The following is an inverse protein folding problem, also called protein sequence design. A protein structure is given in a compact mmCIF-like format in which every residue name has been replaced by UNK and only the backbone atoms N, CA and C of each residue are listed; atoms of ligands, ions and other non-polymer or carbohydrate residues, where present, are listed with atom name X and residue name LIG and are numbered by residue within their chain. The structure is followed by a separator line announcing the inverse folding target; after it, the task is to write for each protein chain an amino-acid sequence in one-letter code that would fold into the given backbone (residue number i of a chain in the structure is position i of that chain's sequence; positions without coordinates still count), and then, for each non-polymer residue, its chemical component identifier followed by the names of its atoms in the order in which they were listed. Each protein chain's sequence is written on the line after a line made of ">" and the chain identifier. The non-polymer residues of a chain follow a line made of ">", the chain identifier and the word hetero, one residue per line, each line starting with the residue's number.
data_IF_235521601165
#
_entry.id   IF_235521601165
#
_cell.length_a   1.000
_cell.length_b   1.000
_cell.length_c   1.000
_cell.angle_alpha   90.00
_cell.angle_beta   90.00
_cell.angle_gamma   90.00
#
_symmetry.space_group_name_H-M   'P 1'
#
loop_
_entity.id
_entity.type
_entity.pdbx_description
1 polymer ?
#
# COMPACT_ATOMS: atom_id res chain seq x y z
N UNK A 1 -12.56 72.15 -19.82
CA UNK A 1 -13.50 72.24 -21.12
C UNK A 1 -14.82 71.90 -20.20
N UNK A 2 -16.03 72.96 -20.34
CA UNK A 2 -16.74 73.22 -19.61
C UNK A 2 -18.15 72.55 -20.20
N UNK A 3 -19.01 73.24 -18.82
CA UNK A 3 -20.63 73.34 -19.12
C UNK A 3 -21.61 71.84 -19.16
N UNK A 4 -22.19 71.59 -18.30
CA UNK A 4 -23.71 72.15 -18.11
C UNK A 4 -24.19 71.43 -16.46
N UNK A 5 -24.13 72.40 -15.86
CA UNK A 5 -25.43 71.88 -14.76
C UNK A 5 -26.93 72.60 -15.55
N UNK A 6 -27.76 71.81 -15.24
CA UNK A 6 -29.29 72.03 -15.70
C UNK A 6 -30.03 72.13 -14.38
N UNK A 7 -29.82 73.00 -13.75
CA UNK A 7 -30.40 73.10 -12.54
C UNK A 7 -31.82 73.63 -12.90
N UNK A 8 -33.25 72.91 -13.17
CA UNK A 8 -34.40 73.23 -13.35
C UNK A 8 -35.10 73.48 -12.02
N UNK A 9 -34.76 74.14 -11.70
CA UNK A 9 -35.07 74.84 -10.60
C UNK A 9 -36.70 75.71 -11.13
N UNK A 10 -37.97 75.01 -10.83
CA UNK A 10 -39.43 75.69 -11.27
C UNK A 10 -39.51 76.41 -10.15
N UNK A 11 -39.57 77.55 -10.21
CA UNK A 11 -39.79 78.74 -9.45
C UNK A 11 -41.38 79.01 -8.95
N UNK A 12 -42.14 78.27 -8.20
CA UNK A 12 -43.23 78.60 -7.99
C UNK A 12 -43.59 80.22 -7.71
N UNK A 13 -43.92 81.11 -8.39
CA UNK A 13 -44.18 82.35 -8.29
C UNK A 13 -46.09 82.45 -7.47
N UNK A 14 -46.02 82.82 -6.14
CA UNK A 14 -47.43 83.05 -5.44
C UNK A 14 -48.25 84.16 -5.95
N UNK A 15 -49.30 83.91 -6.05
CA UNK A 15 -50.29 85.20 -5.71
C UNK A 15 -50.86 85.69 -7.33
N UNK A 16 -51.87 84.88 -7.88
CA UNK A 16 -53.66 85.66 -7.94
C UNK A 16 -54.67 84.47 -7.85
N UNK A 17 -55.22 84.46 -6.12
CA UNK A 17 -56.62 85.16 -6.12
C UNK A 17 -57.62 84.88 -6.67
N UNK A 18 -58.59 84.34 -6.45
CA UNK A 18 -59.83 83.89 -6.10
C UNK A 18 -61.03 84.01 -7.72
N UNK A 19 -61.09 83.14 -7.62
CA UNK A 19 -62.50 83.29 -8.04
C UNK A 19 -62.93 81.58 -7.36
N UNK A 20 -63.66 82.03 -6.91
CA UNK A 20 -64.08 80.87 -5.88
C UNK A 20 -64.79 79.45 -6.52
N UNK A 21 -64.13 78.29 -5.51
CA UNK A 21 -64.60 77.25 -4.93
C UNK A 21 -65.60 76.96 -4.59
N UNK A 22 -67.23 77.60 -4.90
CA UNK A 22 -68.43 76.68 -4.27
C UNK A 22 -68.33 75.28 -4.87
N UNK A 23 -67.64 75.05 -4.04
CA UNK A 23 -68.00 73.62 -3.81
C UNK A 23 -68.68 73.33 -2.49
N UNK A 24 -70.41 73.27 -3.51
CA UNK A 24 -71.06 72.64 -2.26
C UNK A 24 -70.83 71.28 -2.29
N UNK A 25 -71.65 70.90 -1.09
CA UNK A 25 -71.48 69.35 -0.54
C UNK A 25 -71.37 68.41 -1.48
N UNK A 26 -72.43 69.31 -2.20
CA UNK A 26 -73.56 68.62 -3.66
C UNK A 26 -72.49 68.34 -4.87
N UNK A 27 -71.69 69.32 -4.97
CA UNK A 27 -70.47 68.95 -6.09
C UNK A 27 -69.25 68.64 -5.37
N UNK A 28 -69.09 68.23 -4.30
CA UNK A 28 -67.85 67.34 -3.97
C UNK A 28 -68.26 65.53 -3.63
N UNK A 29 -69.76 65.68 -3.33
CA UNK A 29 -70.27 64.65 -3.21
C UNK A 29 -70.25 64.06 -4.99
N UNK A 30 -71.06 64.91 -5.49
CA UNK A 30 -71.15 64.02 -7.06
C UNK A 30 -70.20 63.55 -7.39
N UNK A 31 -68.97 64.24 -7.04
CA UNK A 31 -67.54 63.56 -7.48
C UNK A 31 -66.77 62.48 -6.73
N UNK A 32 -67.14 62.31 -5.73
CA UNK A 32 -67.19 61.16 -4.75
C UNK A 32 -67.80 59.86 -5.55
N UNK A 33 -69.42 60.78 -5.71
CA UNK A 33 -70.16 59.52 -6.24
C UNK A 33 -69.65 59.12 -7.45
N UNK A 34 -69.49 59.94 -8.15
CA UNK A 34 -68.90 59.89 -9.67
C UNK A 34 -67.39 58.42 -9.89
N UNK A 35 -66.52 59.03 -8.82
CA UNK A 35 -65.17 58.42 -8.91
C UNK A 35 -65.51 56.98 -7.49
N UNK A 36 -66.43 56.85 -7.06
CA UNK A 36 -67.06 55.73 -6.67
C UNK A 36 -67.77 54.63 -7.69
N UNK A 37 -68.54 55.37 -8.27
CA UNK A 37 -68.71 54.84 -9.44
C UNK A 37 -67.81 54.16 -10.93
N UNK A 38 -66.94 54.93 -11.09
CA UNK A 38 -66.03 54.58 -11.80
C UNK A 38 -64.78 53.37 -11.09
N UNK A 39 -64.82 53.67 -9.71
CA UNK A 39 -63.84 52.79 -8.82
C UNK A 39 -64.33 51.75 -9.50
N UNK A 40 -65.98 51.52 -9.09
CA UNK A 40 -66.88 50.07 -9.10
C UNK A 40 -66.96 49.77 -11.02
N UNK A 41 -65.91 50.40 -11.81
CA UNK A 41 -66.41 49.76 -13.67
C UNK A 41 -65.39 49.46 -13.62
N UNK A 42 -64.17 49.47 -12.69
CA UNK A 42 -62.67 48.52 -12.91
C UNK A 42 -62.94 47.20 -12.15
N UNK A 43 -63.35 46.12 -11.99
CA UNK A 43 -63.09 45.14 -11.16
C UNK A 43 -61.63 44.76 -11.01
N UNK A 44 -61.17 45.71 -9.96
CA UNK A 44 -59.89 45.21 -9.61
C UNK A 44 -59.49 44.16 -8.98
N UNK A 45 -60.20 43.15 -8.89
CA UNK A 45 -60.34 41.69 -8.08
C UNK A 45 -59.96 40.76 -9.67
N UNK A 46 -60.06 41.52 -10.77
CA UNK A 46 -58.94 40.48 -12.07
C UNK A 46 -57.56 40.66 -12.00
N UNK A 47 -57.31 42.64 -12.13
CA UNK A 47 -56.31 42.81 -11.94
C UNK A 47 -55.11 42.00 -10.58
N UNK A 48 -55.76 41.89 -9.39
CA UNK A 48 -55.35 41.12 -8.15
C UNK A 48 -55.42 39.50 -8.12
N UNK A 49 -56.16 39.06 -8.96
CA UNK A 49 -56.21 37.63 -9.87
C UNK A 49 -55.17 37.19 -10.61
N UNK A 50 -54.77 37.83 -11.30
CA UNK A 50 -53.57 38.07 -12.56
C UNK A 50 -52.03 38.28 -11.69
N UNK A 51 -52.15 39.06 -10.50
CA UNK A 51 -50.97 39.36 -10.14
C UNK A 51 -50.40 38.21 -8.93
N UNK A 52 -51.79 37.67 -8.53
CA UNK A 52 -51.30 36.30 -7.78
C UNK A 52 -51.08 35.55 -8.87
N UNK A 53 -51.85 35.11 -9.35
CA UNK A 53 -51.20 33.46 -10.71
C UNK A 53 -49.88 34.16 -10.94
N UNK A 54 -49.32 35.30 -11.63
CA UNK A 54 -48.09 35.67 -11.76
C UNK A 54 -47.34 35.12 -10.60
N UNK A 55 -47.48 35.41 -9.27
CA UNK A 55 -46.74 35.38 -7.99
C UNK A 55 -46.46 33.79 -7.97
N UNK A 56 -47.20 33.34 -8.17
CA UNK A 56 -47.89 31.45 -8.24
C UNK A 56 -46.96 31.03 -9.07
N UNK A 57 -46.65 31.25 -10.50
CA UNK A 57 -46.45 31.00 -11.68
C UNK A 57 -44.78 30.91 -11.23
N UNK A 58 -44.16 32.44 -10.81
CA UNK A 58 -43.04 32.71 -10.41
C UNK A 58 -42.48 31.93 -9.14
N UNK A 59 -43.19 31.75 -8.32
CA UNK A 59 -42.99 31.29 -7.30
C UNK A 59 -42.85 29.59 -7.59
N UNK A 60 -43.82 28.77 -8.17
CA UNK A 60 -43.67 27.46 -8.46
C UNK A 60 -42.59 27.35 -9.35
N UNK A 61 -41.78 28.45 -10.50
CA UNK A 61 -41.18 28.29 -11.19
C UNK A 61 -39.81 28.13 -10.49
N UNK A 62 -39.08 29.15 -9.22
CA UNK A 62 -38.20 29.41 -8.24
C UNK A 62 -37.93 27.92 -7.47
N UNK A 63 -38.95 27.18 -7.16
CA UNK A 63 -39.10 25.93 -6.81
C UNK A 63 -38.46 24.78 -7.52
N UNK A 64 -39.31 24.82 -8.73
CA UNK A 64 -38.04 23.97 -9.95
C UNK A 64 -36.86 24.31 -10.03
N UNK A 65 -36.62 25.58 -10.21
CA UNK A 65 -34.73 25.85 -10.51
C UNK A 65 -34.25 25.35 -8.80
N UNK A 66 -34.80 25.63 -8.12
CA UNK A 66 -34.30 25.11 -6.99
C UNK A 66 -34.11 23.71 -6.62
N UNK A 67 -35.23 22.86 -7.10
CA UNK A 67 -35.20 21.66 -7.05
C UNK A 67 -34.62 20.64 -8.31
N UNK A 68 -33.79 21.63 -9.21
CA UNK A 68 -33.33 21.09 -10.33
C UNK A 68 -31.64 21.24 -9.90
N UNK A 69 -31.49 22.46 -9.08
CA UNK A 69 -29.77 22.70 -8.47
C UNK A 69 -29.69 21.36 -7.71
N UNK A 70 -30.59 21.12 -6.55
CA UNK A 70 -30.49 20.13 -5.52
C UNK A 70 -30.10 18.85 -6.36
N UNK A 71 -30.95 18.38 -6.99
CA UNK A 71 -30.48 17.58 -7.93
C UNK A 71 -29.31 17.75 -8.61
N UNK A 72 -28.99 18.31 -9.58
CA UNK A 72 -27.27 18.08 -10.36
C UNK A 72 -26.51 17.93 -8.79
N UNK A 73 -26.62 19.01 -7.99
CA UNK A 73 -25.32 18.86 -6.25
C UNK A 73 -25.67 17.17 -6.46
N UNK A 74 -26.73 16.97 -5.97
CA UNK A 74 -26.97 15.36 -5.95
C UNK A 74 -25.84 14.38 -6.93
N UNK A 75 -25.84 14.67 -7.87
CA UNK A 75 -25.29 14.13 -9.10
C UNK A 75 -23.70 14.32 -8.97
N UNK A 76 -23.34 15.63 -9.06
CA UNK A 76 -22.13 15.69 -8.67
C UNK A 76 -21.58 14.81 -7.27
N UNK A 77 -22.18 15.08 -6.37
CA UNK A 77 -21.67 14.25 -5.33
C UNK A 77 -21.73 12.31 -5.31
N UNK A 78 -22.84 12.28 -5.93
CA UNK A 78 -22.67 10.69 -6.32
C UNK A 78 -21.39 10.34 -7.58
N UNK A 79 -21.33 11.12 -8.82
CA UNK A 79 -20.18 11.42 -9.12
C UNK A 79 -18.77 11.40 -8.59
N UNK A 80 -18.23 12.23 -7.96
CA UNK A 80 -17.25 12.25 -6.93
C UNK A 80 -17.48 10.84 -5.65
N UNK A 81 -18.53 10.55 -5.35
CA UNK A 81 -18.38 9.44 -4.34
C UNK A 81 -17.67 7.89 -5.55
N UNK A 82 -18.65 7.81 -6.47
CA UNK A 82 -18.20 6.91 -7.71
C UNK A 82 -16.62 7.18 -8.08
N UNK A 83 -15.84 8.27 -8.41
CA UNK A 83 -14.76 8.29 -8.64
C UNK A 83 -13.54 8.08 -7.36
N UNK A 84 -13.96 8.19 -6.24
CA UNK A 84 -13.31 8.10 -5.04
C UNK A 84 -13.15 6.60 -4.84
N UNK A 85 -14.34 5.60 -5.02
CA UNK A 85 -15.01 4.13 -4.82
C UNK A 85 -13.70 3.57 -6.29
N UNK A 86 -13.68 3.94 -7.27
CA UNK A 86 -12.65 4.08 -8.33
C UNK A 86 -11.18 4.10 -8.19
N UNK A 87 -11.36 5.05 -7.41
CA UNK A 87 -9.34 5.21 -7.02
C UNK A 87 -9.37 4.15 -5.55
N UNK A 88 -9.88 3.87 -5.04
CA UNK A 88 -9.93 3.27 -3.95
C UNK A 88 -9.83 1.76 -4.21
N UNK A 89 -10.57 1.37 -4.99
CA UNK A 89 -10.45 -0.06 -5.60
C UNK A 89 -9.20 -0.19 -6.51
N UNK A 90 -8.66 0.74 -7.49
CA UNK A 90 -7.23 0.56 -8.23
C UNK A 90 -6.18 0.96 -7.01
N UNK A 91 -6.31 1.86 -5.86
CA UNK A 91 -5.36 1.37 -5.24
C UNK A 91 -4.74 0.26 -4.05
N UNK A 92 -6.11 -0.55 -3.88
CA UNK A 92 -6.52 -2.05 -3.08
C UNK A 92 -5.93 -2.94 -4.57
N UNK A 93 -5.77 -3.04 -5.46
CA UNK A 93 -5.67 -3.67 -6.36
C UNK A 93 -4.22 -3.45 -6.80
N UNK A 94 -3.43 -2.74 -6.94
CA UNK A 94 -2.22 -2.02 -6.91
C UNK A 94 -1.73 -2.69 -5.53
N UNK A 95 -2.16 -2.57 -4.35
CA UNK A 95 -1.62 -3.27 -3.34
C UNK A 95 -1.23 -4.55 -3.14
N UNK A 96 -2.34 -5.02 -3.59
CA UNK A 96 -2.82 -6.41 -3.49
C UNK A 96 -1.50 -7.23 -4.39
N UNK A 97 -1.01 -6.08 -6.00
CA UNK A 97 -0.21 -7.36 -6.93
C UNK A 97 1.07 -7.04 -6.10
N UNK A 98 1.58 -5.52 -5.06
CA UNK A 98 2.85 -5.16 -4.73
C UNK A 98 3.09 -6.76 -3.76
N UNK A 99 1.85 -7.01 -3.01
CA UNK A 99 1.79 -7.82 -1.82
C UNK A 99 2.13 -9.18 -2.47
N UNK A 100 1.52 -9.75 -3.79
CA UNK A 100 1.74 -10.68 -5.01
C UNK A 100 3.32 -10.97 -5.46
N UNK A 101 3.48 -9.69 -5.94
CA UNK A 101 5.12 -9.71 -6.15
C UNK A 101 6.33 -9.53 -5.19
N UNK A 102 5.95 -9.38 -3.69
CA UNK A 102 6.94 -9.76 -2.77
C UNK A 102 7.14 -10.69 -2.55
N UNK A 103 5.61 -11.40 -2.01
CA UNK A 103 5.79 -12.30 -1.70
C UNK A 103 6.55 -13.86 -2.89
N UNK A 104 5.85 -13.39 -4.26
CA UNK A 104 6.20 -14.35 -5.24
C UNK A 104 8.14 -14.27 -5.18
N UNK A 105 8.78 -12.98 -5.03
CA UNK A 105 10.15 -12.39 -4.83
C UNK A 105 10.78 -13.49 -3.59
N UNK A 106 10.19 -13.47 -2.63
CA UNK A 106 10.33 -14.31 -1.14
C UNK A 106 10.29 -16.24 -1.35
N UNK A 107 9.76 -16.08 -2.15
CA UNK A 107 9.47 -17.58 -2.63
C UNK A 107 10.39 -17.76 -3.56
N UNK A 108 10.75 -17.21 -4.72
CA UNK A 108 12.21 -17.67 -5.26
C UNK A 108 13.34 -17.57 -4.67
N UNK A 109 13.86 -16.29 -3.90
CA UNK A 109 14.76 -15.85 -2.91
C UNK A 109 15.41 -17.14 -2.22
N UNK A 110 14.05 -17.86 -1.22
CA UNK A 110 14.23 -19.39 -0.62
C UNK A 110 15.13 -20.51 -1.51
N UNK A 111 13.76 -20.71 -2.44
CA UNK A 111 14.36 -21.73 -3.60
C UNK A 111 15.52 -21.60 -3.56
N UNK A 112 16.22 -20.64 -4.34
CA UNK A 112 17.69 -20.31 -4.27
C UNK A 112 18.37 -20.48 -3.46
N UNK A 113 18.35 -20.12 -2.02
CA UNK A 113 18.69 -20.38 -1.09
C UNK A 113 19.34 -22.19 -0.73
N UNK A 114 18.09 -23.01 -1.25
CA UNK A 114 17.79 -24.46 -0.84
C UNK A 114 18.71 -24.81 -1.88
N UNK A 115 19.18 -24.18 -3.74
CA UNK A 115 19.67 -24.29 -4.28
C UNK A 115 21.14 -24.51 -4.05
N UNK A 116 21.59 -22.77 -3.08
CA UNK A 116 22.65 -22.55 -2.85
C UNK A 116 23.49 -23.64 -1.81
N UNK A 117 22.78 -24.14 -0.90
CA UNK A 117 22.98 -24.82 -0.04
C UNK A 117 23.34 -26.31 -0.13
N UNK A 118 22.35 -26.80 -1.32
CA UNK A 118 22.35 -27.89 -1.69
C UNK A 118 24.17 -28.21 -2.31
N UNK A 119 24.45 -27.06 -3.24
CA UNK A 119 25.76 -26.79 -3.88
C UNK A 119 26.98 -26.58 -2.71
N UNK A 120 26.73 -26.19 -1.89
CA UNK A 120 28.02 -25.76 -0.49
C UNK A 120 27.99 -27.59 0.15
N UNK A 121 27.02 -28.56 0.07
CA UNK A 121 26.90 -29.82 0.63
C UNK A 121 27.57 -30.53 -0.42
N UNK A 122 27.54 -30.66 -1.73
CA UNK A 122 28.26 -31.35 -2.69
C UNK A 122 29.72 -31.03 -2.58
N UNK A 123 29.84 -29.73 -2.70
CA UNK A 123 31.39 -29.44 -2.67
C UNK A 123 32.02 -29.27 -1.00
N UNK A 124 31.68 -29.97 -0.18
CA UNK A 124 32.00 -30.43 1.17
C UNK A 124 32.50 -31.60 1.01
N UNK A 125 31.40 -32.61 0.32
CA UNK A 125 31.50 -33.88 0.29
C UNK A 125 32.45 -34.16 -0.91
N UNK A 126 32.79 -33.60 -1.41
CA UNK A 126 34.04 -33.93 -2.68
C UNK A 126 35.24 -33.26 -2.13
N UNK A 127 35.44 -32.11 -1.36
CA UNK A 127 36.46 -32.01 -0.66
C UNK A 127 36.74 -33.54 0.49
N UNK A 128 36.44 -33.99 0.97
CA UNK A 128 36.48 -34.87 1.65
C UNK A 128 36.43 -36.00 1.07
N UNK A 129 35.71 -36.26 0.00
CA UNK A 129 36.21 -37.31 -0.83
C UNK A 129 37.81 -37.08 -1.59
N UNK A 130 38.27 -35.98 -1.95
CA UNK A 130 39.50 -35.47 -2.94
C UNK A 130 40.63 -35.73 -1.66
N UNK A 131 40.31 -35.50 -0.77
CA UNK A 131 41.41 -35.92 0.90
C UNK A 131 41.51 -37.07 1.03
N UNK A 132 40.62 -38.18 1.01
CA UNK A 132 40.48 -39.52 1.12
C UNK A 132 41.61 -39.71 0.25
N UNK A 133 41.00 -39.76 -1.18
CA UNK A 133 41.73 -40.28 -2.36
C UNK A 133 43.17 -39.46 -2.69
N UNK A 134 43.55 -38.57 -2.26
CA UNK A 134 44.53 -38.11 -1.70
C UNK A 134 45.95 -38.82 -1.17
N UNK A 135 45.04 -39.04 0.02
CA UNK A 135 45.46 -39.80 0.92
C UNK A 135 46.01 -41.37 0.76
N UNK A 136 45.03 -41.72 0.26
CA UNK A 136 45.25 -43.18 -0.45
C UNK A 136 46.20 -43.65 -1.71
N UNK A 137 46.33 -42.47 -2.13
CA UNK A 137 47.14 -42.62 -3.56
C UNK A 137 48.41 -42.30 -3.32
N UNK A 138 48.37 -41.62 -2.02
CA UNK A 138 50.11 -41.15 -1.55
C UNK A 138 50.73 -42.45 -1.15
N UNK A 139 49.71 -43.22 -0.23
CA UNK A 139 49.50 -44.26 0.61
C UNK A 139 50.50 -45.28 -0.23
N UNK A 140 49.32 -45.71 -1.44
CA UNK A 140 50.06 -46.75 -2.63
C UNK A 140 51.52 -46.22 -3.52
N UNK A 141 51.59 -44.71 -2.75
CA UNK A 141 52.60 -44.79 -4.29
C UNK A 141 54.33 -44.74 -2.88
N UNK A 142 53.83 -44.40 -1.74
CA UNK A 142 54.72 -44.63 -0.45
C UNK A 142 55.40 -46.48 -0.62
N UNK A 143 54.15 -47.00 -0.44
CA UNK A 143 54.40 -48.30 -0.67
C UNK A 143 55.03 -48.94 -1.34
N UNK A 144 54.88 -48.64 -2.67
CA UNK A 144 55.40 -48.55 -4.08
C UNK A 144 57.11 -48.54 -4.29
N UNK A 145 56.90 -47.33 -3.22
CA UNK A 145 58.84 -46.97 -2.90
C UNK A 145 59.53 -47.72 -2.41
N UNK A 146 58.76 -48.43 -0.88
CA UNK A 146 59.62 -48.58 0.14
C UNK A 146 59.62 -50.36 -0.41
N UNK A 147 58.83 -50.96 -1.67
CA UNK A 147 58.78 -52.27 -1.71
C UNK A 147 58.78 -52.04 -3.54
N UNK A 148 60.03 -51.45 -4.16
CA UNK A 148 60.27 -50.95 -5.22
C UNK A 148 60.54 -52.26 -6.07
N UNK A 149 61.28 -53.72 -5.76
CA UNK A 149 61.70 -54.92 -6.13
C UNK A 149 60.55 -55.85 -6.37
N UNK A 150 59.34 -55.72 -5.74
CA UNK A 150 58.30 -56.83 -5.15
C UNK A 150 57.79 -56.73 -6.55
N UNK A 151 57.07 -57.90 -6.89
CA UNK A 151 56.35 -58.10 -7.94
C UNK A 151 54.78 -57.64 -7.40
N UNK A 152 54.43 -56.36 -7.95
CA UNK A 152 53.62 -55.88 -7.90
C UNK A 152 53.83 -54.55 -7.30
N UNK A 153 54.90 -54.10 -7.01
CA UNK A 153 55.28 -52.40 -7.10
C UNK A 153 54.64 -51.48 -8.29
N UNK A 154 54.95 -51.78 -9.28
CA UNK A 154 54.33 -51.08 -10.47
C UNK A 154 52.69 -51.26 -10.58
N UNK A 155 51.86 -52.18 -10.31
CA UNK A 155 50.36 -51.97 -9.42
C UNK A 155 50.08 -51.00 -8.89
N UNK A 156 51.07 -50.90 -7.38
CA UNK A 156 50.97 -49.55 -6.53
C UNK A 156 50.36 -48.35 -7.26
N UNK A 157 52.13 -48.30 -7.69
CA UNK A 157 52.41 -46.67 -8.49
C UNK A 157 51.17 -46.60 -9.46
N UNK A 158 50.52 -47.54 -10.41
CA UNK A 158 49.56 -47.44 -11.48
C UNK A 158 48.00 -46.55 -10.57
N UNK A 159 48.05 -47.79 -9.51
CA UNK A 159 46.94 -47.19 -8.46
C UNK A 159 46.95 -46.13 -7.40
N UNK A 160 47.99 -45.90 -7.56
CA UNK A 160 48.30 -44.53 -6.61
C UNK A 160 47.93 -43.36 -7.69
N UNK A 161 48.73 -43.63 -9.05
CA UNK A 161 48.50 -42.41 -9.44
C UNK A 161 46.63 -42.50 -10.25
N UNK A 162 46.26 -43.30 -10.39
CA UNK A 162 44.64 -42.95 -10.26
C UNK A 162 44.18 -42.45 -9.11
N UNK A 163 44.18 -42.73 -7.77
CA UNK A 163 43.52 -42.16 -7.16
C UNK A 163 43.97 -40.45 -6.51
N UNK A 164 45.17 -40.45 -7.07
CA UNK A 164 46.14 -38.89 -7.39
C UNK A 164 44.67 -37.72 -8.67
N UNK A 165 44.40 -38.79 -9.40
CA UNK A 165 44.13 -37.97 -10.66
C UNK A 165 42.48 -37.95 -10.48
N UNK A 166 41.93 -38.93 -9.73
CA UNK A 166 40.72 -38.76 -8.52
C UNK A 166 40.65 -37.62 -7.89
N UNK A 167 41.49 -37.61 -6.64
CA UNK A 167 41.76 -36.05 -6.10
C UNK A 167 41.54 -34.78 -6.70
N UNK A 168 42.04 -34.62 -8.06
CA UNK A 168 42.49 -33.68 -8.88
C UNK A 168 40.98 -33.30 -9.66
N UNK A 169 40.44 -34.32 -9.96
CA UNK A 169 38.78 -34.70 -10.55
C UNK A 169 38.00 -33.93 -9.58
N UNK A 170 37.45 -34.82 -7.99
CA UNK A 170 37.25 -34.23 -6.89
C UNK A 170 37.44 -32.39 -6.71
N UNK A 171 39.00 -32.20 -7.05
CA UNK A 171 38.76 -30.50 -6.98
C UNK A 171 38.26 -29.61 -7.87
N UNK A 172 38.16 -30.35 -9.36
CA UNK A 172 37.63 -29.49 -10.15
C UNK A 172 36.27 -29.46 -9.48
N UNK A 173 35.78 -30.35 -9.06
CA UNK A 173 34.03 -29.91 -9.16
C UNK A 173 33.97 -29.54 -8.02
N UNK A 174 34.87 -29.55 -6.53
CA UNK A 174 34.70 -28.33 -5.90
C UNK A 174 34.35 -26.75 -6.26
N UNK A 175 35.84 -26.74 -6.77
CA UNK A 175 35.21 -25.34 -7.21
C UNK A 175 33.86 -24.69 -8.41
N UNK A 176 34.31 -26.32 -9.17
CA UNK A 176 32.28 -25.67 -9.85
C UNK A 176 31.36 -25.52 -8.81
N UNK A 177 31.33 -26.64 -7.61
CA UNK A 177 29.79 -26.42 -6.89
C UNK A 177 30.23 -25.10 -6.15
N UNK A 178 31.17 -24.96 -6.03
CA UNK A 178 31.21 -23.41 -5.20
C UNK A 178 30.92 -22.03 -5.81
N UNK A 179 32.11 -22.35 -7.14
CA UNK A 179 30.96 -21.33 -7.96
C UNK A 179 29.57 -21.01 -8.32
N UNK A 180 28.85 -21.99 -8.32
CA UNK A 180 27.01 -22.25 -8.84
C UNK A 180 26.53 -21.81 -7.53
N UNK A 181 27.13 -22.30 -6.00
CA UNK A 181 26.45 -21.63 -5.09
C UNK A 181 26.82 -20.76 -4.94
N UNK A 182 27.78 -19.80 -5.08
CA UNK A 182 27.66 -18.13 -5.43
C UNK A 182 27.10 -17.58 -5.96
N UNK A 183 26.76 -18.21 -7.33
CA UNK A 183 25.51 -17.33 -8.05
C UNK A 183 24.16 -17.62 -7.76
N UNK A 184 24.23 -18.75 -7.19
CA UNK A 184 22.70 -18.57 -6.34
C UNK A 184 22.34 -18.26 -4.96
N UNK A 185 23.76 -17.57 -4.77
CA UNK A 185 23.38 -16.95 -3.67
C UNK A 185 23.29 -15.21 -3.75
N UNK A 186 24.43 -15.12 -4.87
CA UNK A 186 23.86 -13.41 -5.55
C UNK A 186 22.67 -13.46 -6.25
N UNK A 187 21.76 -14.84 -6.87
CA UNK A 187 19.96 -14.42 -7.16
C UNK A 187 19.34 -13.95 -5.81
N UNK A 188 19.33 -15.25 -5.15
CA UNK A 188 18.82 -15.28 -3.78
C UNK A 188 18.50 -13.59 -3.16
N UNK A 189 19.92 -12.60 -3.13
CA UNK A 189 20.03 -11.29 -2.30
C UNK A 189 19.64 -10.47 -3.23
N UNK A 190 19.29 -10.73 -4.95
CA UNK A 190 18.41 -9.88 -5.70
C UNK A 190 17.39 -10.15 -5.59
N UNK A 191 16.42 -11.12 -5.45
CA UNK A 191 15.47 -11.08 -4.95
C UNK A 191 14.64 -10.61 -4.09
N UNK A 192 15.33 -10.88 -2.80
CA UNK A 192 15.55 -10.25 -1.42
C UNK A 192 15.71 -8.75 -1.33
N UNK A 193 16.58 -8.23 -2.42
CA UNK A 193 16.33 -6.67 -2.74
C UNK A 193 14.99 -6.19 -3.14
N UNK A 194 14.77 -6.71 -4.44
CA UNK A 194 13.62 -6.67 -4.96
C UNK A 194 12.27 -6.71 -4.71
N UNK A 195 12.30 -7.69 -3.45
CA UNK A 195 11.20 -7.51 -2.32
C UNK A 195 11.23 -6.48 -1.16
N UNK A 196 12.17 -6.00 -0.73
CA UNK A 196 12.49 -4.74 -0.25
C UNK A 196 12.24 -3.07 -0.88
N UNK A 197 11.43 -2.59 -0.09
CA UNK A 197 11.36 -1.10 -0.19
C UNK A 197 12.52 -0.65 -0.08
N UNK A 198 13.13 0.28 -0.79
CA UNK A 198 14.06 1.21 -0.32
C UNK A 198 14.09 1.22 0.99
N UNK A 199 15.71 1.20 2.03
CA UNK A 199 15.35 1.78 3.30
C UNK A 199 15.15 3.56 3.33
N UNK A 200 15.33 4.04 2.40
CA UNK A 200 15.22 5.46 2.04
C UNK A 200 13.71 5.85 2.47
N UNK A 201 13.15 5.05 1.59
CA UNK A 201 11.32 5.66 1.69
C UNK A 201 10.71 5.15 3.43
N UNK A 202 11.24 3.64 3.52
CA UNK A 202 10.74 3.42 4.61
C UNK A 202 10.96 4.80 5.62
N UNK A 203 11.98 5.42 5.85
CA UNK A 203 12.12 6.36 6.70
C UNK A 203 11.40 7.83 6.22
N UNK A 204 11.00 7.62 5.15
CA UNK A 204 10.27 9.08 5.12
C UNK A 204 8.85 8.88 4.77
N UNK A 205 8.31 6.97 5.14
CA UNK A 205 7.18 6.64 5.90
C UNK A 205 7.32 6.01 7.07
N UNK A 206 7.71 7.13 7.74
CA UNK A 206 7.50 5.71 9.15
C UNK A 206 6.24 5.80 9.61
N UNK A 207 5.98 4.35 9.98
CA UNK A 207 4.66 4.28 10.70
C UNK A 207 4.71 5.06 12.42
N UNK A 208 3.24 5.89 11.73
CA UNK A 208 3.11 6.76 12.92
C UNK A 208 2.70 6.00 14.52
N UNK A 209 2.59 4.57 14.53
CA UNK A 209 2.74 4.02 15.71
C UNK A 209 4.26 2.80 15.91
N UNK A 210 5.08 2.98 16.47
CA UNK A 210 6.26 2.01 16.24
C UNK A 210 5.99 0.96 16.78
N UNK A 211 5.89 -0.02 16.26
CA UNK A 211 5.24 -1.79 17.26
C UNK A 211 6.26 -1.64 18.30
N UNK A 212 5.11 -1.99 19.23
CA UNK A 212 5.47 -2.12 20.79
C UNK A 212 6.54 -2.98 20.90
N UNK A 213 7.90 -2.58 20.79
CA UNK A 213 9.17 -3.29 21.40
C UNK A 213 8.82 -4.74 22.22
N UNK A 214 8.49 -5.73 21.42
CA UNK A 214 8.50 -7.41 22.44
C UNK A 214 10.01 -7.40 22.97
N UNK A 215 10.04 -6.88 24.50
CA UNK A 215 10.93 -6.41 25.27
C UNK A 215 11.83 -8.06 24.96
N UNK A 216 12.70 -8.62 24.41
CA UNK A 216 13.04 -9.91 24.38
C UNK A 216 13.05 -10.62 26.04
N UNK A 217 11.90 -11.92 25.60
CA UNK A 217 11.58 -12.78 26.82
C UNK A 217 12.67 -13.57 27.33
N UNK A 218 13.42 -12.88 28.11
CA UNK A 218 14.60 -13.42 28.70
C UNK A 218 14.77 -14.67 28.69
N UNK A 219 15.57 -14.80 27.94
CA UNK A 219 15.70 -16.66 27.75
C UNK A 219 16.36 -16.86 29.07
N UNK A 220 15.10 -17.67 29.45
CA UNK A 220 15.00 -19.17 30.67
C UNK A 220 15.65 -19.92 30.04
N UNK A 221 16.83 -19.45 30.83
CA UNK A 221 17.84 -20.99 30.59
C UNK A 221 17.41 -21.70 31.43
N UNK A 222 17.10 -22.71 30.35
CA UNK A 222 16.50 -24.40 30.70
C UNK A 222 18.11 -24.42 30.83
N UNK A 223 18.16 -24.64 32.14
CA UNK A 223 19.41 -25.57 32.82
C UNK A 223 18.95 -27.02 32.19
N UNK A 224 19.43 -27.47 30.95
CA UNK A 224 19.69 -28.81 30.43
C UNK A 224 19.27 -29.74 31.92
N UNK A 225 18.96 -30.93 31.56
CA UNK A 225 18.54 -31.71 32.88
C UNK A 225 19.69 -32.05 34.09
N UNK A 226 20.46 -30.98 34.62
CA UNK A 226 21.57 -31.54 35.66
C UNK A 226 21.35 -33.47 35.61
N UNK A 227 22.48 -33.52 35.65
CA UNK A 227 22.90 -35.31 35.35
C UNK A 227 21.88 -35.82 37.56
N UNK A 228 20.88 -35.96 37.41
CA UNK A 228 20.43 -36.53 38.64
C UNK A 228 21.01 -37.81 39.52
N UNK A 229 22.16 -37.51 40.66
CA UNK A 229 22.67 -38.78 41.29
C UNK A 229 21.57 -39.11 42.22
N UNK A 230 21.69 -40.43 42.12
CA UNK A 230 21.04 -41.04 42.89
C UNK A 230 21.59 -40.72 44.93
N UNK A 231 20.88 -41.24 45.87
CA UNK A 231 21.37 -40.88 47.04
C UNK A 231 23.11 -41.65 47.11
N UNK A 232 23.28 -42.63 46.37
CA UNK A 232 24.91 -43.51 46.08
C UNK A 232 25.74 -43.13 45.26
N UNK A 233 25.29 -41.75 44.64
CA UNK A 233 26.05 -40.67 43.76
C UNK A 233 26.84 -41.41 41.97
N UNK A 234 25.60 -42.42 42.16
CA UNK A 234 25.79 -42.56 40.68
C UNK A 234 24.60 -41.96 39.38
N UNK A 235 25.16 -41.61 38.45
CA UNK A 235 24.07 -40.81 37.21
C UNK A 235 23.10 -41.10 36.68
N UNK A 236 21.91 -41.31 36.92
CA UNK A 236 21.04 -41.85 36.49
C UNK A 236 20.56 -41.09 35.06
N UNK A 237 20.45 -41.36 34.08
CA UNK A 237 20.23 -41.21 32.47
C UNK A 237 18.55 -40.90 32.85
N UNK A 238 17.89 -39.51 32.28
CA UNK A 238 16.75 -39.38 32.13
C UNK A 238 16.07 -40.00 31.07
N UNK A 239 15.12 -40.43 31.76
CA UNK A 239 14.01 -40.97 30.81
C UNK A 239 13.38 -40.00 30.14
N UNK A 240 13.45 -40.64 28.55
CA UNK A 240 13.17 -39.36 27.69
C UNK A 240 12.11 -39.54 26.98
N UNK A 241 11.12 -40.14 27.62
CA UNK A 241 9.41 -40.03 27.56
C UNK A 241 8.82 -39.05 28.27
N UNK A 242 9.51 -37.80 28.60
CA UNK A 242 8.37 -37.01 29.04
C UNK A 242 8.85 -35.53 28.50
N UNK A 243 9.57 -35.53 27.26
CA UNK A 243 9.63 -34.12 26.78
C UNK A 243 7.95 -33.86 25.90
N UNK A 244 7.71 -32.97 26.32
CA UNK A 244 6.42 -32.84 25.52
C UNK A 244 6.64 -32.01 24.30
N UNK A 245 5.62 -32.77 23.52
CA UNK A 245 5.69 -32.79 21.81
C UNK A 245 5.41 -31.12 21.48
N UNK A 246 6.57 -30.38 20.94
CA UNK A 246 6.58 -29.11 20.43
C UNK A 246 5.98 -29.26 19.18
N UNK A 247 5.14 -29.60 18.71
CA UNK A 247 4.73 -28.96 17.46
C UNK A 247 4.70 -27.75 17.00
N UNK A 248 5.02 -26.91 16.19
CA UNK A 248 5.07 -25.89 15.38
C UNK A 248 5.49 -26.64 13.76
#
# INVERSE_FOLDING_TARGET
>A
MPDTDDDQSVELEPEQREQGDDDTEAARERRAAQARTEADKHPTHDLAEEEAERQEAEDEQARQEEDAEARAEQLDERAAKEQQELTERRSREELLDATAETSRAFQLAYADEEARDRYRQYASNDVQRGISDRAHGRHELDEAAAHRDEAGSAGLVAEGRRYQNAATIEERKTVSDDKISREYDASARRHLREAQPNPSEAVRKAPEEAPEAQLPQARRHVRGPGRVRNKQGKVVKPNRASEPDLEI
#
